data_IF_560572930764
#
_entry.id   IF_560572930764
#
_cell.length_a   1.000
_cell.length_b   1.000
_cell.length_c   1.000
_cell.angle_alpha   90.00
_cell.angle_beta   90.00
_cell.angle_gamma   90.00
#
_symmetry.space_group_name_H-M   'P 1'
#
loop_
_entity.id
_entity.type
_entity.pdbx_description
1 polymer ?
#
# COMPACT_ATOMS: atom_id res chain seq x y z
N UNK A 1 23.15 16.17 42.58
CA UNK A 1 21.73 15.32 42.76
C UNK A 1 20.72 16.03 42.04
N UNK A 2 20.20 17.26 42.16
CA UNK A 2 19.76 18.15 41.28
C UNK A 2 19.50 18.01 39.54
N UNK A 3 21.01 17.51 39.13
CA UNK A 3 21.35 17.95 38.09
C UNK A 3 21.28 16.53 37.61
N UNK A 4 21.20 15.80 38.04
CA UNK A 4 21.52 14.52 37.78
C UNK A 4 19.12 13.95 37.56
N UNK A 5 19.15 14.56 38.28
CA UNK A 5 17.45 14.22 38.46
C UNK A 5 16.79 14.96 37.53
N UNK A 6 17.38 15.93 36.89
CA UNK A 6 16.79 16.52 35.55
C UNK A 6 17.21 16.07 33.39
N UNK A 7 18.13 15.71 34.16
CA UNK A 7 18.77 14.34 33.17
C UNK A 7 17.90 13.17 32.77
N UNK A 8 17.31 12.47 33.56
CA UNK A 8 16.92 11.43 34.01
C UNK A 8 15.64 11.84 33.55
N UNK A 9 14.92 13.18 33.95
CA UNK A 9 13.52 13.48 33.63
C UNK A 9 13.42 13.86 32.17
N UNK A 10 14.42 14.35 31.33
CA UNK A 10 14.59 14.21 29.80
C UNK A 10 14.55 12.79 29.33
N UNK A 11 14.99 12.01 29.74
CA UNK A 11 14.96 10.69 29.21
C UNK A 11 13.85 9.81 29.15
N UNK A 12 12.85 10.03 30.48
CA UNK A 12 11.69 9.93 30.09
C UNK A 12 11.12 10.72 29.00
N UNK A 13 10.63 11.07 28.87
CA UNK A 13 10.05 11.97 27.26
C UNK A 13 10.66 11.68 25.68
N UNK A 14 11.72 11.06 25.63
CA UNK A 14 11.84 10.43 24.53
C UNK A 14 11.09 9.04 23.98
N UNK A 15 10.73 8.64 24.78
CA UNK A 15 10.06 7.50 25.03
C UNK A 15 8.56 6.82 24.01
N UNK A 16 7.94 8.11 23.96
CA UNK A 16 6.40 8.24 22.98
C UNK A 16 6.49 7.99 21.34
N UNK A 17 7.38 7.99 21.05
CA UNK A 17 7.39 7.19 19.73
C UNK A 17 5.90 6.36 19.34
N UNK A 18 5.23 6.70 19.47
CA UNK A 18 3.68 5.81 18.77
C UNK A 18 4.06 5.64 17.56
N UNK A 19 4.06 4.34 17.32
CA UNK A 19 3.64 3.87 15.98
C UNK A 19 2.29 4.21 15.63
N UNK A 20 2.46 5.56 14.99
CA UNK A 20 0.91 5.90 14.22
C UNK A 20 0.46 4.65 13.29
N UNK A 21 -0.25 4.02 13.62
CA UNK A 21 -0.76 3.26 12.20
C UNK A 21 -0.97 3.66 10.91
N UNK A 22 -0.84 3.44 10.19
CA UNK A 22 -0.91 4.15 8.47
C UNK A 22 -2.36 4.58 8.06
N UNK A 23 -2.74 5.72 7.74
CA UNK A 23 -4.23 5.84 6.82
C UNK A 23 -5.02 4.65 6.63
N UNK A 24 -3.89 3.62 6.27
CA UNK A 24 -4.36 2.07 5.56
C UNK A 24 -4.71 1.11 6.32
N UNK A 25 -3.54 1.02 7.18
CA UNK A 25 -3.82 0.31 8.35
C UNK A 25 -5.32 0.12 9.14
N UNK A 26 -5.58 1.45 9.36
CA UNK A 26 -6.81 2.25 10.32
C UNK A 26 -8.20 1.39 9.21
N UNK A 27 -7.99 1.78 8.11
CA UNK A 27 -9.18 1.38 7.08
C UNK A 27 -9.22 0.03 7.24
N UNK A 28 -8.03 -0.98 6.64
CA UNK A 28 -7.99 -2.20 6.71
C UNK A 28 -8.68 -2.57 8.41
N UNK A 29 -8.59 -1.89 9.76
CA UNK A 29 -8.80 -2.44 10.86
C UNK A 29 -10.61 -2.22 11.07
N UNK A 30 -10.90 -1.22 10.28
CA UNK A 30 -12.01 -0.87 10.35
C UNK A 30 -12.95 -1.39 9.75
N UNK A 31 -12.70 -2.22 8.38
CA UNK A 31 -13.44 -2.62 7.47
C UNK A 31 -13.24 -4.09 7.38
N UNK A 32 -12.06 -4.70 7.89
CA UNK A 32 -11.82 -6.45 8.03
C UNK A 32 -12.46 -7.02 9.05
N UNK A 33 -13.35 -8.46 8.27
CA UNK A 33 -14.29 -8.95 8.77
C UNK A 33 -15.73 -8.36 9.15
N UNK A 34 -15.79 -7.32 8.60
CA UNK A 34 -17.01 -6.89 8.17
C UNK A 34 -17.67 -7.24 7.23
N UNK A 35 -19.53 -7.75 7.19
CA UNK A 35 -20.21 -7.96 6.13
C UNK A 35 -20.14 -7.45 5.11
N UNK A 36 -20.05 -7.98 3.72
CA UNK A 36 -19.80 -6.91 2.56
C UNK A 36 -18.14 -6.43 2.26
N UNK A 37 -17.64 -7.10 2.89
CA UNK A 37 -15.79 -6.26 2.88
C UNK A 37 -14.89 -7.93 3.17
N UNK A 38 -14.42 -7.88 1.55
CA UNK A 38 -13.38 -8.66 1.69
C UNK A 38 -11.73 -7.90 2.11
N UNK A 39 -11.10 -8.79 3.09
CA UNK A 39 -10.01 -8.57 3.22
C UNK A 39 -8.71 -9.38 2.77
N UNK A 40 -7.74 -8.84 2.46
CA UNK A 40 -6.61 -9.78 2.20
C UNK A 40 -5.46 -9.39 2.51
N UNK A 41 -4.41 -10.09 3.50
CA UNK A 41 -3.20 -9.42 3.51
C UNK A 41 -1.99 -10.72 3.26
N UNK A 42 -0.64 -10.33 2.70
CA UNK A 42 0.42 -11.37 2.77
C UNK A 42 1.42 -10.61 2.69
N UNK A 43 1.63 -11.31 4.06
CA UNK A 43 3.22 -10.96 4.64
C UNK A 43 4.61 -10.96 3.80
N UNK A 44 5.56 -10.84 4.45
CA UNK A 44 6.77 -10.54 4.24
C UNK A 44 7.00 -12.28 4.09
N UNK A 45 6.46 -13.23 5.40
CA UNK A 45 6.93 -14.31 4.60
C UNK A 45 6.16 -15.25 4.28
N UNK A 46 5.03 -14.92 3.30
CA UNK A 46 4.84 -15.40 2.94
C UNK A 46 5.51 -15.63 1.20
N UNK A 47 6.46 -13.80 1.10
CA UNK A 47 7.01 -13.96 -0.27
C UNK A 47 8.45 -14.91 0.40
N UNK A 48 8.90 -14.70 0.97
CA UNK A 48 10.28 -15.62 1.13
C UNK A 48 9.68 -17.18 1.04
N UNK A 49 8.47 -17.48 1.34
CA UNK A 49 8.01 -18.76 1.02
C UNK A 49 8.70 -19.47 -0.40
N UNK A 50 8.26 -18.36 -1.18
CA UNK A 50 8.41 -18.23 -2.69
C UNK A 50 9.69 -17.96 -3.34
N UNK A 51 10.43 -16.89 -2.83
CA UNK A 51 11.70 -16.83 -2.84
C UNK A 51 13.13 -17.72 -3.24
N UNK A 52 12.72 -18.92 -1.92
CA UNK A 52 13.04 -20.18 -1.49
C UNK A 52 13.16 -20.83 -2.80
N UNK A 53 11.72 -21.17 -3.18
CA UNK A 53 11.29 -21.99 -4.41
C UNK A 53 11.63 -22.38 -5.53
N UNK A 54 12.26 -21.12 -5.86
CA UNK A 54 12.54 -20.95 -7.06
C UNK A 54 13.82 -20.11 -7.67
N UNK A 55 14.93 -20.54 -8.56
CA UNK A 55 16.16 -20.55 -8.83
C UNK A 55 16.43 -19.52 -8.98
N UNK A 56 17.05 -18.69 -8.78
CA UNK A 56 17.92 -17.56 -8.84
C UNK A 56 17.49 -16.27 -10.09
N UNK A 57 17.17 -16.59 -10.90
CA UNK A 57 17.07 -16.35 -12.23
C UNK A 57 15.69 -16.03 -12.62
N UNK A 58 14.32 -16.23 -11.55
CA UNK A 58 12.79 -15.77 -11.90
C UNK A 58 12.58 -14.06 -11.80
N UNK A 59 12.13 -13.97 -12.36
CA UNK A 59 11.71 -12.47 -12.33
C UNK A 59 10.41 -12.16 -11.06
N UNK A 60 9.87 -13.02 -10.51
CA UNK A 60 8.96 -13.31 -9.73
C UNK A 60 9.97 -12.72 -8.47
N UNK A 61 10.83 -13.58 -8.27
CA UNK A 61 11.73 -14.01 -6.90
C UNK A 61 12.74 -12.53 -6.45
N UNK A 62 12.74 -11.62 -7.68
CA UNK A 62 13.33 -10.44 -7.84
C UNK A 62 12.14 -9.37 -7.57
N UNK A 63 10.95 -9.46 -7.80
CA UNK A 63 9.80 -8.96 -7.32
C UNK A 63 9.41 -8.71 -6.06
N UNK A 64 9.65 -10.22 -5.41
CA UNK A 64 8.81 -9.92 -4.23
C UNK A 64 9.82 -9.96 -2.98
N UNK A 65 11.37 -10.12 -3.85
CA UNK A 65 12.21 -9.71 -2.31
C UNK A 65 12.21 -8.69 -1.79
N UNK A 66 11.73 -7.58 -2.30
CA UNK A 66 11.70 -6.02 -1.75
C UNK A 66 10.19 -5.84 -1.52
N UNK A 67 9.51 -6.79 -1.61
CA UNK A 67 8.01 -6.75 -0.73
C UNK A 67 8.05 -6.71 1.03
N UNK A 68 7.27 -5.82 1.30
CA UNK A 68 7.03 -6.12 2.94
C UNK A 68 5.95 -6.64 3.03
N UNK A 69 4.54 -6.16 2.59
CA UNK A 69 3.48 -7.17 2.24
C UNK A 69 2.58 -6.64 1.45
N UNK A 70 1.55 -6.58 1.19
CA UNK A 70 0.64 -6.77 0.35
C UNK A 70 -0.92 -6.64 1.23
N UNK A 71 -1.80 -5.51 1.08
CA UNK A 71 -3.34 -5.53 1.71
C UNK A 71 -4.14 -5.04 0.65
N UNK A 72 -5.51 -5.78 0.69
CA UNK A 72 -6.08 -5.60 -0.17
C UNK A 72 -7.30 -5.74 0.51
N UNK A 73 -8.62 -4.56 0.41
CA UNK A 73 -9.73 -4.32 0.72
C UNK A 73 -10.59 -3.77 -0.45
N UNK A 74 -11.42 -5.40 -0.29
CA UNK A 74 -12.66 -4.83 -1.27
C UNK A 74 -14.21 -5.07 -1.09
N UNK A 75 -15.29 -4.38 -1.65
CA UNK A 75 -15.94 -4.68 -1.19
C UNK A 75 -16.64 -5.31 -2.31
N UNK A 76 -17.78 -6.55 -1.84
CA UNK A 76 -18.47 -7.15 -2.43
C UNK A 76 -20.00 -6.32 -3.24
N UNK A 77 -20.50 -5.49 -2.98
CA UNK A 77 -21.75 -4.99 -2.76
C UNK A 77 -21.41 -3.36 -2.98
N UNK A 78 -21.73 -2.86 -4.48
CA UNK A 78 -21.66 -1.07 -4.23
C UNK A 78 -23.06 -0.39 -3.27
N UNK A 79 -23.83 -1.77 -2.32
CA UNK A 79 -25.10 -0.71 -1.65
C UNK A 79 -24.29 -0.66 -0.42
N UNK A 80 -22.90 -0.57 0.03
CA UNK A 80 -22.47 -0.57 1.53
C UNK A 80 -22.10 1.17 1.12
N UNK A 81 -22.02 2.20 0.40
CA UNK A 81 -21.90 3.31 0.48
C UNK A 81 -20.89 4.03 1.19
N UNK A 82 -19.79 2.77 0.97
CA UNK A 82 -18.71 3.55 1.31
C UNK A 82 -17.44 3.56 0.03
N UNK A 83 -16.84 5.19 -0.02
CA UNK A 83 -16.20 5.27 -1.26
C UNK A 83 -14.95 5.48 -1.14
N UNK A 84 -13.46 4.11 -0.93
CA UNK A 84 -12.65 4.09 -0.38
C UNK A 84 -11.90 5.57 -0.86
N UNK A 85 -11.83 6.16 -2.19
CA UNK A 85 -11.32 6.82 -2.86
C UNK A 85 -11.34 8.24 -1.91
N UNK A 86 -12.47 8.49 -1.37
CA UNK A 86 -13.28 9.60 -0.20
C UNK A 86 -12.45 9.60 1.03
N UNK A 87 -12.54 8.04 1.18
CA UNK A 87 -12.24 7.94 3.42
C UNK A 87 -10.62 7.93 2.85
N UNK A 88 -9.80 7.16 2.39
CA UNK A 88 -8.93 7.23 2.00
C UNK A 88 -8.07 8.77 2.18
N UNK A 89 -8.28 9.49 1.48
CA UNK A 89 -7.95 10.59 0.60
C UNK A 89 -7.98 12.18 1.69
N UNK A 90 -9.21 11.22 2.71
CA UNK A 90 -9.36 12.18 3.75
C UNK A 90 -8.51 12.36 5.10
N UNK A 91 -7.94 10.58 4.71
CA UNK A 91 -7.26 10.31 6.29
C UNK A 91 -5.98 10.58 5.76
N UNK A 92 -5.45 10.20 4.14
CA UNK A 92 -4.62 10.52 4.02
C UNK A 92 -3.39 11.73 4.12
N UNK A 93 -2.47 11.41 4.50
CA UNK A 93 -1.44 12.95 4.83
C UNK A 93 -0.60 13.56 3.06
N UNK A 94 -1.67 14.17 2.37
CA UNK A 94 -1.27 14.24 0.86
C UNK A 94 -0.02 14.42 1.11
N UNK A 95 0.66 15.58 1.78
CA UNK A 95 2.02 15.91 1.59
C UNK A 95 3.06 14.56 1.55
N UNK A 96 2.62 13.50 2.02
CA UNK A 96 3.58 12.45 1.93
C UNK A 96 3.31 11.63 0.72
N UNK A 97 2.83 11.68 -0.07
CA UNK A 97 1.96 11.07 -0.69
C UNK A 97 1.96 11.51 -2.36
N UNK A 98 2.74 11.10 -3.43
CA UNK A 98 2.87 11.94 -4.66
C UNK A 98 1.80 10.99 -5.83
N UNK A 99 1.25 11.72 -6.61
CA UNK A 99 0.14 11.27 -7.40
C UNK A 99 0.51 10.56 -8.65
N UNK A 100 0.67 9.50 -9.25
CA UNK A 100 1.08 8.87 -10.04
C UNK A 100 0.80 8.94 -11.67
N UNK A 101 -0.93 8.28 -11.37
CA UNK A 101 -2.05 8.34 -12.04
C UNK A 101 -3.10 8.06 -11.27
N UNK A 102 -4.26 9.34 -12.57
CA UNK A 102 -5.46 9.05 -12.31
C UNK A 102 -6.56 8.55 -13.26
N UNK A 103 -7.12 7.51 -13.23
CA UNK A 103 -7.89 7.06 -14.17
C UNK A 103 -9.09 7.38 -13.91
N UNK A 104 -10.33 8.07 -14.75
CA UNK A 104 -11.72 8.64 -14.28
C UNK A 104 -12.22 7.72 -15.59
N UNK A 105 -13.50 6.90 -15.27
CA UNK A 105 -14.30 6.31 -15.86
C UNK A 105 -15.81 6.79 -15.59
N UNK A 106 -16.46 6.81 -16.31
CA UNK A 106 -18.13 6.84 -16.34
C UNK A 106 -18.42 6.87 -14.84
N UNK A 107 -18.11 5.42 -14.08
CA UNK A 107 -18.79 4.73 -12.72
C UNK A 107 -17.70 4.83 -11.95
N UNK A 108 -16.30 4.50 -12.23
CA UNK A 108 -14.89 4.38 -11.05
C UNK A 108 -14.23 5.79 -11.44
N UNK A 109 -13.35 5.98 -10.39
CA UNK A 109 -12.49 6.45 -10.37
C UNK A 109 -10.96 5.76 -9.96
N UNK A 110 -10.06 5.46 -10.43
CA UNK A 110 -8.98 4.76 -9.98
C UNK A 110 -7.85 5.65 -9.88
N UNK A 111 -6.74 5.91 -8.72
CA UNK A 111 -6.12 6.97 -8.35
C UNK A 111 -4.73 5.93 -7.82
N UNK A 112 -3.74 5.97 -7.88
CA UNK A 112 -2.04 5.68 -8.17
C UNK A 112 -1.34 6.80 -7.14
N UNK A 113 -1.25 6.32 -5.95
CA UNK A 113 -0.02 7.03 -5.13
C UNK A 113 0.97 6.32 -4.48
N UNK A 114 2.23 6.89 -4.34
CA UNK A 114 3.36 6.53 -3.92
C UNK A 114 3.77 7.43 -2.75
N UNK A 115 4.22 6.75 -1.89
CA UNK A 115 5.39 6.87 -1.06
C UNK A 115 6.96 6.92 -1.09
N UNK A 116 7.65 8.15 -1.13
CA UNK A 116 9.17 7.77 -1.75
C UNK A 116 9.56 7.82 -0.08
N UNK A 117 10.68 7.52 0.27
CA UNK A 117 11.98 7.77 1.30
C UNK A 117 12.97 7.58 0.30
N UNK A 118 13.82 8.44 0.88
CA UNK A 118 15.28 8.44 0.51
C UNK A 118 15.03 8.30 -0.87
N UNK A 119 14.20 8.89 -1.88
CA UNK A 119 14.56 8.61 -3.27
C UNK A 119 13.61 7.22 -3.38
N UNK A 120 12.99 6.20 -2.98
CA UNK A 120 13.15 4.93 -3.23
C UNK A 120 11.14 4.98 -2.93
N UNK A 121 10.68 4.13 -3.62
CA UNK A 121 9.37 3.92 -3.42
C UNK A 121 9.17 3.07 -2.50
N UNK A 122 8.68 2.99 -1.24
CA UNK A 122 8.62 2.24 -0.14
C UNK A 122 6.98 1.86 0.15
N UNK A 123 6.12 2.44 -0.66
CA UNK A 123 4.47 2.43 -0.69
C UNK A 123 3.75 2.46 -1.78
N UNK A 124 2.84 1.64 -2.20
CA UNK A 124 2.07 2.32 -3.33
C UNK A 124 0.81 1.56 -3.42
N UNK A 125 -0.30 3.07 -3.33
CA UNK A 125 -1.61 2.90 -2.98
C UNK A 125 -2.30 2.82 -4.62
N UNK A 126 -2.88 1.78 -4.61
CA UNK A 126 -4.48 1.66 -5.76
C UNK A 126 -5.44 2.02 -5.04
N UNK A 127 -6.47 3.09 -5.36
CA UNK A 127 -7.72 3.01 -4.64
C UNK A 127 -8.49 3.50 -5.72
N UNK A 128 -9.69 2.66 -5.59
CA UNK A 128 -10.69 2.55 -6.68
C UNK A 128 -11.73 3.14 -5.76
N UNK A 129 -12.94 3.74 -6.34
CA UNK A 129 -13.76 4.57 -5.90
C UNK A 129 -15.11 4.56 -7.17
N UNK A 130 -16.05 4.26 -6.87
CA UNK A 130 -17.49 4.12 -7.65
C UNK A 130 -18.12 3.29 -7.27
N UNK A 131 -18.55 2.21 -8.43
CA UNK A 131 -19.35 1.44 -8.50
C UNK A 131 -18.90 -0.04 -7.16
N UNK A 132 -17.63 -0.20 -8.09
CA UNK A 132 -16.75 -0.81 -7.09
C UNK A 132 -15.86 -0.20 -6.09
N UNK A 133 -15.47 -0.76 -5.33
CA UNK A 133 -14.57 0.05 -3.91
C UNK A 133 -13.48 -1.22 -4.11
N UNK A 134 -12.34 -0.58 -4.17
CA UNK A 134 -11.14 -1.64 -3.44
C UNK A 134 -9.93 -0.87 -3.20
N UNK A 135 -9.24 -1.18 -2.27
CA UNK A 135 -8.20 -0.48 -1.87
C UNK A 135 -7.07 -1.52 -2.00
N UNK A 136 -5.88 -1.17 -2.75
CA UNK A 136 -4.71 -2.36 -2.35
C UNK A 136 -3.31 -1.39 -2.18
N UNK A 137 -2.53 -1.70 -1.27
CA UNK A 137 -1.72 -1.13 -0.54
C UNK A 137 -0.16 -1.92 -0.83
N UNK A 138 0.67 -1.72 -1.57
CA UNK A 138 1.92 -2.37 -1.59
C UNK A 138 3.20 -1.94 -0.35
N UNK A 139 3.82 -2.70 -0.35
CA UNK A 139 4.84 -1.88 0.95
C UNK A 139 5.96 -2.87 0.69
N UNK A 140 7.22 -1.58 0.46
CA UNK A 140 8.18 -2.23 0.23
C UNK A 140 9.47 -1.46 0.85
N UNK A 141 10.73 -1.98 0.22
CA UNK A 141 12.19 -0.85 0.73
C UNK A 141 12.48 -0.20 -0.78
N UNK A 142 11.83 -0.82 -1.50
CA UNK A 142 12.59 -0.30 -3.05
C UNK A 142 11.47 -0.83 -4.13
N UNK A 143 10.16 -0.34 -3.96
CA UNK A 143 9.22 -0.82 -4.97
C UNK A 143 9.79 -0.75 -6.52
N UNK A 144 9.62 -1.28 -7.30
CA UNK A 144 9.89 -1.14 -8.63
C UNK A 144 8.76 -1.61 -9.47
N UNK A 145 7.86 -0.23 -10.35
CA UNK A 145 6.35 -0.57 -10.52
C UNK A 145 6.59 -1.76 -11.42
N UNK A 146 7.57 -1.45 -12.65
CA UNK A 146 7.30 -2.81 -13.37
C UNK A 146 7.58 -3.67 -13.21
N UNK A 147 7.96 -4.33 -12.16
CA UNK A 147 7.99 -5.24 -11.53
C UNK A 147 7.04 -6.01 -10.55
N UNK A 148 6.16 -4.62 -10.10
CA UNK A 148 4.57 -4.78 -9.36
C UNK A 148 3.69 -5.13 -11.01
N UNK A 149 3.73 -4.44 -11.89
CA UNK A 149 2.84 -4.86 -13.40
C UNK A 149 2.81 -6.03 -13.89
N UNK A 150 4.37 -6.76 -13.91
CA UNK A 150 4.08 -8.21 -14.13
C UNK A 150 3.50 -9.04 -12.92
N UNK A 151 4.07 -8.82 -11.64
CA UNK A 151 3.05 -9.52 -10.59
C UNK A 151 1.41 -9.67 -10.72
N UNK A 152 1.20 -8.22 -11.05
CA UNK A 152 0.21 -8.15 -11.42
C UNK A 152 -1.02 -9.30 -12.21
N UNK A 153 -0.14 -9.29 -13.31
CA UNK A 153 -0.52 -10.70 -14.23
C UNK A 153 -0.69 -11.92 -13.97
N UNK A 154 0.81 -12.12 -13.15
CA UNK A 154 0.76 -13.33 -12.71
C UNK A 154 -0.26 -13.84 -11.43
N UNK A 155 -0.74 -12.78 -10.93
CA UNK A 155 -1.67 -12.55 -9.60
C UNK A 155 -3.04 -12.29 -10.39
N UNK A 156 -3.26 -11.85 -11.22
CA UNK A 156 -4.66 -11.65 -11.89
C UNK A 156 -5.17 -10.83 -11.06
N UNK A 157 -4.22 -9.73 -10.92
CA UNK A 157 -4.81 -8.44 -9.81
C UNK A 157 -5.59 -7.49 -11.26
N UNK A 158 -6.71 -7.27 -11.01
CA UNK A 158 -6.74 -6.45 -12.51
C UNK A 158 -6.71 -4.72 -11.69
N UNK A 159 -5.96 -3.80 -12.73
CA UNK A 159 -6.07 -2.27 -12.72
C UNK A 159 -4.88 -2.00 -12.17
N UNK A 160 -3.97 -3.14 -11.44
CA UNK A 160 -1.97 -2.57 -11.91
C UNK A 160 -1.17 -2.42 -12.87
N UNK A 161 -2.07 -3.27 -13.84
CA UNK A 161 -1.81 -3.53 -15.38
C UNK A 161 -1.16 -2.11 -16.05
N UNK A 162 -2.15 -1.03 -15.36
CA UNK A 162 -1.75 0.19 -15.77
C UNK A 162 -0.78 1.17 -15.35
N UNK A 163 0.45 0.05 -14.62
CA UNK A 163 0.90 0.63 -14.46
C UNK A 163 2.49 0.58 -15.27
N UNK A 164 2.32 -0.15 -16.21
CA UNK A 164 3.18 0.09 -17.70
C UNK A 164 3.02 1.02 -18.10
N UNK A 165 2.02 1.73 -18.16
CA UNK A 165 1.72 2.87 -19.32
C UNK A 165 2.33 4.04 -18.58
N UNK A 166 3.00 3.96 -17.81
CA UNK A 166 3.67 5.24 -16.50
C UNK A 166 5.21 4.99 -17.58
N UNK A 167 5.85 4.08 -17.48
CA UNK A 167 7.33 3.86 -17.96
C UNK A 167 7.30 4.20 -19.37
N UNK A 168 6.21 4.44 -20.23
CA UNK A 168 6.34 4.50 -21.95
C UNK A 168 6.41 5.88 -21.79
N UNK A 169 5.79 6.93 -21.09
CA UNK A 169 6.35 8.41 -20.84
C UNK A 169 7.22 9.17 -20.82
N UNK A 170 8.33 8.34 -20.16
CA UNK A 170 9.44 8.62 -20.07
C UNK A 170 10.49 8.39 -21.30
N UNK A 171 10.05 7.27 -22.51
CA UNK A 171 11.33 7.72 -23.66
C UNK A 171 11.23 8.41 -24.30
#
# INVERSE_FOLDING_TARGET
>A
MRKLMLFLLVFLWAGFVHAQNSPVDRLFDKYSGKEGFTSVYISKYMFSLFSDIKAEDDEFGQVVKGLNGIKILTTDSPQQGVNFHKEIMKELPVKDYKELMVIKEKDQDIKFLVKEVGGKITELLMIIGGVDNALICIQGENINLKNISNLSKSMNIEGLENLEKIEEKDK
#
